data_IF_153810632538
#
_entry.id   IF_153810632538
#
_cell.length_a   1.000
_cell.length_b   1.000
_cell.length_c   1.000
_cell.angle_alpha   90.00
_cell.angle_beta   90.00
_cell.angle_gamma   90.00
#
_symmetry.space_group_name_H-M   'P 1'
#
loop_
_entity.id
_entity.type
_entity.pdbx_description
1 polymer ?
#
# COMPACT_ATOMS: atom_id res chain seq x y z
N UNK A 1 68.76 65.12 -19.64
CA UNK A 1 68.15 64.57 -21.13
C UNK A 1 67.02 63.35 -21.00
N UNK A 2 66.04 63.56 -20.21
CA UNK A 2 65.53 62.35 -20.74
C UNK A 2 65.24 60.80 -20.59
N UNK A 3 64.67 60.23 -20.62
CA UNK A 3 63.50 59.92 -20.18
C UNK A 3 62.72 58.57 -19.39
N UNK A 4 61.73 58.41 -18.20
CA UNK A 4 60.57 56.85 -18.20
C UNK A 4 60.70 55.93 -18.19
N UNK A 5 60.42 55.31 -16.96
CA UNK A 5 59.12 54.67 -16.53
C UNK A 5 59.40 52.79 -17.26
N UNK A 6 59.34 52.03 -16.26
CA UNK A 6 58.57 50.52 -15.99
C UNK A 6 58.77 50.03 -14.69
N UNK A 7 56.94 49.88 -14.54
CA UNK A 7 57.20 48.76 -13.17
C UNK A 7 57.07 47.75 -13.40
N UNK A 8 57.21 46.62 -12.82
CA UNK A 8 56.55 45.08 -12.36
C UNK A 8 57.23 44.48 -11.81
N UNK A 9 56.16 43.70 -10.77
CA UNK A 9 55.51 43.05 -10.43
C UNK A 9 55.78 41.41 -9.75
N UNK A 10 55.73 41.00 -8.60
CA UNK A 10 54.85 40.05 -8.15
C UNK A 10 55.63 39.02 -8.45
N UNK A 11 56.66 38.26 -7.55
CA UNK A 11 56.14 37.20 -6.51
C UNK A 11 55.33 36.21 -6.23
N UNK A 12 54.66 35.16 -6.61
CA UNK A 12 53.66 34.43 -6.43
C UNK A 12 53.89 32.82 -6.63
N UNK A 13 54.18 32.79 -5.70
CA UNK A 13 54.28 30.99 -5.52
C UNK A 13 52.60 30.37 -5.66
N UNK A 14 52.79 29.49 -6.20
CA UNK A 14 51.62 28.43 -7.20
C UNK A 14 51.90 27.18 -5.40
N UNK A 15 50.60 27.54 -4.86
CA UNK A 15 50.47 26.37 -3.64
C UNK A 15 49.12 25.48 -4.93
N UNK A 16 49.64 24.17 -5.11
CA UNK A 16 48.72 23.15 -6.12
C UNK A 16 48.66 22.31 -4.76
N UNK A 17 46.90 22.83 -4.97
CA UNK A 17 46.03 22.31 -3.83
C UNK A 17 45.84 20.86 -4.76
N UNK A 18 45.77 19.48 -3.85
CA UNK A 18 45.06 18.65 -4.37
C UNK A 18 43.89 18.51 -3.35
N UNK A 19 42.91 18.78 -4.35
CA UNK A 19 41.26 18.71 -4.13
C UNK A 19 41.12 17.02 -4.19
N UNK A 20 41.28 16.69 -2.82
CA UNK A 20 40.78 14.89 -2.67
C UNK A 20 39.36 15.30 -2.55
N UNK A 21 38.76 15.01 -4.11
CA UNK A 21 37.36 14.75 -3.92
C UNK A 21 36.28 13.46 -3.07
N UNK A 22 36.05 13.50 -1.94
CA UNK A 22 35.43 12.63 -1.11
C UNK A 22 34.56 12.09 -2.16
N UNK A 23 34.27 10.74 -2.71
CA UNK A 23 32.99 10.62 -3.01
C UNK A 23 31.79 11.14 -2.28
N UNK A 24 30.68 12.14 -2.90
CA UNK A 24 30.03 11.71 -1.71
C UNK A 24 29.07 10.25 -1.81
N UNK A 25 29.56 9.87 -0.55
CA UNK A 25 28.73 8.86 0.22
C UNK A 25 26.97 8.89 0.24
N UNK A 26 26.24 8.58 -0.66
CA UNK A 26 24.76 8.93 -1.34
C UNK A 26 24.42 8.38 -0.15
N UNK A 27 23.85 9.25 1.09
CA UNK A 27 22.99 8.51 2.23
C UNK A 27 21.98 7.86 1.47
N UNK A 28 22.26 6.54 1.98
CA UNK A 28 21.02 5.20 0.96
C UNK A 28 19.33 5.63 2.02
N UNK A 29 18.50 6.12 0.50
CA UNK A 29 16.84 6.43 1.30
C UNK A 29 16.67 5.03 1.31
N UNK A 30 15.71 5.28 1.96
CA UNK A 30 14.84 4.11 2.23
C UNK A 30 13.41 4.15 1.13
N UNK A 31 13.38 5.78 0.67
CA UNK A 31 12.43 5.86 -0.40
C UNK A 31 13.08 5.36 -1.64
N UNK A 32 14.49 5.48 -2.04
CA UNK A 32 15.21 5.34 -3.17
C UNK A 32 14.96 3.56 -3.15
N UNK A 33 15.25 3.20 -2.24
CA UNK A 33 15.21 1.58 -2.15
C UNK A 33 13.70 0.81 -2.53
N UNK A 34 12.25 1.88 -2.34
CA UNK A 34 11.30 1.60 -2.36
C UNK A 34 10.95 1.43 -4.01
N UNK A 35 11.56 2.75 -4.54
CA UNK A 35 11.53 3.10 -5.88
C UNK A 35 12.28 2.41 -6.57
N UNK A 36 12.97 1.70 -6.34
CA UNK A 36 14.02 0.78 -7.01
C UNK A 36 12.94 -0.39 -7.06
N UNK A 37 12.58 -1.38 -5.91
CA UNK A 37 11.36 -2.14 -5.76
C UNK A 37 10.46 -2.05 -6.93
N UNK A 38 9.65 -1.07 -6.77
CA UNK A 38 8.50 -0.91 -7.93
C UNK A 38 8.96 -0.90 -8.95
N UNK A 39 10.19 -0.74 -9.37
CA UNK A 39 10.58 -0.87 -10.87
C UNK A 39 11.08 -2.64 -11.40
N UNK A 40 11.44 -3.01 -10.42
CA UNK A 40 11.86 -4.59 -10.70
C UNK A 40 12.82 -4.66 -9.86
N UNK A 41 13.87 -3.49 -9.81
CA UNK A 41 15.00 -3.34 -9.77
C UNK A 41 15.13 -4.17 -7.89
N UNK A 42 15.34 -4.89 -8.13
CA UNK A 42 15.47 -5.66 -6.37
C UNK A 42 16.23 -5.54 -5.77
N UNK A 43 17.69 -5.52 -6.81
CA UNK A 43 18.94 -5.67 -6.16
C UNK A 43 19.41 -4.02 -6.02
N UNK A 44 19.51 -3.13 -6.64
CA UNK A 44 19.39 -1.64 -5.87
C UNK A 44 18.45 -1.70 -4.83
N UNK A 45 17.03 -1.98 -4.85
CA UNK A 45 16.58 -1.68 -3.45
C UNK A 45 17.23 -2.28 -2.25
N UNK A 46 17.75 -3.80 -2.11
CA UNK A 46 17.92 -4.23 -0.93
C UNK A 46 19.47 -2.89 -1.08
N UNK A 47 20.32 -2.93 -2.00
CA UNK A 47 21.20 -2.33 -1.17
C UNK A 47 21.11 -0.77 -0.78
N UNK A 48 20.31 -0.12 -1.29
CA UNK A 48 19.35 1.04 -0.69
C UNK A 48 19.19 0.92 0.84
N UNK A 49 18.38 -0.36 1.04
CA UNK A 49 17.93 -0.53 2.71
C UNK A 49 18.89 -1.03 3.36
N UNK A 50 20.11 -1.56 3.25
CA UNK A 50 20.97 -2.13 3.67
C UNK A 50 21.53 -1.44 4.61
N UNK A 51 21.76 -0.31 4.03
CA UNK A 51 22.64 1.07 5.45
C UNK A 51 21.90 1.33 6.34
N UNK A 52 20.63 1.63 5.83
CA UNK A 52 19.14 2.09 6.77
C UNK A 52 18.43 1.06 8.00
N UNK A 53 18.97 -0.02 7.39
CA UNK A 53 18.12 -1.36 8.12
C UNK A 53 19.33 -1.46 9.41
N UNK A 54 20.63 -1.73 9.00
CA UNK A 54 21.45 -1.32 9.53
C UNK A 54 22.20 -0.53 10.77
N UNK A 55 21.25 0.60 10.65
CA UNK A 55 21.19 1.86 11.75
C UNK A 55 20.08 1.51 12.14
N UNK A 56 19.05 0.86 12.31
CA UNK A 56 18.03 0.57 12.60
C UNK A 56 16.70 1.14 12.56
N UNK A 57 17.02 1.12 11.11
CA UNK A 57 15.45 1.86 10.54
C UNK A 57 14.27 0.52 10.23
N UNK A 58 13.01 1.22 10.73
CA UNK A 58 12.33 -0.02 10.95
C UNK A 58 11.71 -0.33 9.69
N UNK A 59 11.56 0.58 8.78
CA UNK A 59 10.68 0.30 7.43
C UNK A 59 11.84 -0.06 6.48
N UNK A 60 12.97 -0.20 6.63
CA UNK A 60 14.35 -0.81 5.68
C UNK A 60 14.26 -1.99 6.20
N UNK A 61 14.28 -2.38 7.77
CA UNK A 61 14.30 -3.74 8.55
C UNK A 61 13.35 -4.35 7.72
N UNK A 62 11.67 -3.74 7.50
CA UNK A 62 10.97 -4.54 7.10
C UNK A 62 11.11 -4.62 5.80
N UNK A 63 11.41 -3.94 4.77
CA UNK A 63 12.00 -3.95 3.41
C UNK A 63 12.88 -5.36 3.24
N UNK A 64 13.86 -5.34 4.13
CA UNK A 64 14.93 -6.57 4.03
C UNK A 64 13.98 -7.44 4.78
N UNK A 65 13.41 -7.51 5.46
CA UNK A 65 12.59 -8.55 5.46
C UNK A 65 11.95 -9.58 4.61
N UNK A 66 11.16 -8.34 3.80
CA UNK A 66 10.47 -9.12 2.60
C UNK A 66 11.43 -9.30 1.63
N UNK A 67 12.63 -8.96 1.42
CA UNK A 67 13.92 -9.03 0.09
C UNK A 67 14.00 -10.52 0.20
N UNK A 68 14.37 -10.90 2.07
CA UNK A 68 14.65 -12.42 2.27
C UNK A 68 13.39 -13.28 2.12
N UNK A 69 12.47 -13.09 2.44
CA UNK A 69 10.90 -14.27 2.64
C UNK A 69 11.12 -14.28 0.72
N UNK A 70 10.91 -13.43 0.09
CA UNK A 70 10.77 -13.17 -1.28
C UNK A 70 12.00 -13.94 -2.27
N UNK A 71 12.99 -14.22 -1.75
CA UNK A 71 13.96 -14.09 -2.24
C UNK A 71 14.09 -13.31 -3.42
N UNK A 72 13.87 -11.81 -3.56
CA UNK A 72 14.25 -10.66 -4.44
C UNK A 72 15.29 -9.92 -3.98
N UNK A 73 16.31 -9.57 -4.88
CA UNK A 73 17.55 -9.25 -4.83
C UNK A 73 18.44 -9.85 -3.73
N UNK A 74 18.27 -10.46 -2.87
CA UNK A 74 18.81 -11.02 -2.16
C UNK A 74 18.31 -12.81 -2.78
N UNK A 75 19.19 -14.01 -2.08
CA UNK A 75 18.69 -15.47 -1.81
C UNK A 75 17.46 -14.87 -1.15
N UNK A 76 16.85 -16.32 -0.93
CA UNK A 76 15.50 -16.71 -0.40
C UNK A 76 16.05 -17.42 1.24
N UNK A 77 15.44 -16.35 2.13
CA UNK A 77 16.21 -16.78 3.85
C UNK A 77 15.39 -16.88 4.26
N UNK A 78 14.12 -17.68 4.47
CA UNK A 78 12.94 -17.46 5.63
C UNK A 78 13.79 -17.00 7.27
N UNK A 79 14.53 -17.48 8.02
CA UNK A 79 14.75 -16.77 8.83
C UNK A 79 15.39 -15.91 8.85
N UNK A 80 16.38 -14.92 7.70
CA UNK A 80 16.71 -13.81 7.85
C UNK A 80 15.61 -12.72 7.81
N UNK A 81 14.60 -13.57 7.30
CA UNK A 81 13.29 -12.71 7.13
C UNK A 81 12.71 -12.58 8.61
N UNK A 82 12.43 -13.35 9.21
CA UNK A 82 11.84 -13.62 10.27
C UNK A 82 12.89 -12.76 11.66
N UNK A 83 14.23 -12.29 11.54
CA UNK A 83 15.13 -11.68 12.29
C UNK A 83 15.04 -9.99 11.95
N UNK A 84 14.62 -9.95 10.30
CA UNK A 84 14.14 -8.19 10.18
C UNK A 84 12.98 -8.26 10.49
N UNK A 85 11.96 -8.88 10.71
CA UNK A 85 10.74 -8.62 10.60
C UNK A 85 10.52 -8.55 12.46
N UNK A 86 10.95 -9.67 13.35
CA UNK A 86 11.17 -9.07 14.79
C UNK A 86 11.79 -7.92 14.59
N UNK A 87 13.19 -7.62 14.62
CA UNK A 87 13.98 -6.14 14.33
C UNK A 87 12.72 -4.98 14.28
N UNK A 88 12.29 -5.02 13.02
CA UNK A 88 11.46 -3.73 12.97
C UNK A 88 10.17 -4.43 13.61
N UNK A 89 9.49 -4.86 13.73
CA UNK A 89 8.33 -5.04 15.03
C UNK A 89 8.59 -5.07 16.72
N UNK A 90 9.79 -5.09 16.99
CA UNK A 90 9.96 -4.24 18.28
C UNK A 90 10.31 -2.76 18.57
N UNK A 91 9.94 -2.13 17.47
CA UNK A 91 9.96 -1.19 17.14
C UNK A 91 8.83 -0.26 16.98
N UNK A 92 7.84 -0.96 16.86
CA UNK A 92 6.16 -0.85 16.91
C UNK A 92 5.85 -0.88 15.57
N UNK A 93 6.64 -1.45 14.66
CA UNK A 93 6.32 -1.54 12.83
C UNK A 93 5.35 -2.62 12.95
N UNK A 94 3.79 -2.10 12.89
CA UNK A 94 2.78 -3.06 12.71
C UNK A 94 2.53 -4.13 11.62
N UNK A 95 3.58 -3.72 10.10
CA UNK A 95 3.19 -4.53 9.27
C UNK A 95 4.47 -5.51 9.59
N UNK A 96 5.41 -5.58 10.07
CA UNK A 96 6.31 -6.35 10.81
C UNK A 96 6.05 -7.69 11.43
N UNK A 97 5.01 -6.60 12.33
CA UNK A 97 4.53 -7.67 13.35
C UNK A 97 3.78 -8.88 12.69
N UNK A 98 2.67 -8.19 11.75
CA UNK A 98 1.89 -8.63 11.32
C UNK A 98 2.91 -10.27 10.22
N UNK A 99 3.84 -9.70 9.48
CA UNK A 99 4.51 -10.71 8.68
C UNK A 99 5.08 -11.50 9.62
N UNK A 100 5.50 -11.27 10.67
CA UNK A 100 6.20 -11.95 11.82
C UNK A 100 5.36 -13.60 12.30
N UNK A 101 4.37 -12.63 12.49
CA UNK A 101 2.87 -13.75 13.03
C UNK A 101 2.50 -14.58 11.92
N UNK A 102 2.67 -14.24 10.81
CA UNK A 102 2.45 -15.36 9.59
C UNK A 102 3.45 -15.94 9.48
N UNK A 103 4.58 -15.88 9.39
CA UNK A 103 5.80 -16.55 9.46
C UNK A 103 5.90 -17.83 10.63
N UNK A 104 5.76 -17.17 11.73
CA UNK A 104 5.75 -18.14 12.56
C UNK A 104 4.47 -19.10 12.40
N UNK A 105 3.25 -18.94 12.14
CA UNK A 105 2.06 -19.71 11.79
C UNK A 105 2.36 -20.75 10.79
N UNK A 106 3.20 -20.03 9.95
CA UNK A 106 3.70 -20.88 8.63
C UNK A 106 4.79 -22.27 8.76
N UNK A 107 5.64 -21.41 9.57
CA UNK A 107 6.94 -22.63 10.34
C UNK A 107 6.20 -22.93 11.38
N UNK A 108 4.99 -23.49 11.80
CA UNK A 108 4.37 -24.21 12.92
C UNK A 108 4.47 -23.75 14.25
N UNK A 109 4.93 -22.42 14.63
CA UNK A 109 4.77 -22.18 15.81
C UNK A 109 3.82 -21.41 16.24
N UNK A 110 2.95 -22.06 15.96
CA UNK A 110 1.56 -21.30 16.13
C UNK A 110 1.46 -20.57 17.26
N UNK A 111 1.41 -21.27 18.47
CA UNK A 111 1.76 -20.31 19.98
C UNK A 111 2.80 -19.30 19.96
N UNK A 112 3.84 -19.28 19.56
CA UNK A 112 4.84 -17.76 19.25
C UNK A 112 3.73 -17.03 18.52
N UNK A 113 3.34 -17.52 17.13
CA UNK A 113 2.33 -16.81 16.23
C UNK A 113 1.09 -15.87 16.80
N UNK A 114 0.46 -16.52 18.30
CA UNK A 114 -0.79 -15.92 18.25
C UNK A 114 -1.11 -14.58 18.98
N UNK A 115 -0.08 -14.33 19.29
CA UNK A 115 -0.18 -12.69 19.83
C UNK A 115 -0.03 -11.69 18.77
N UNK A 116 0.70 -11.82 17.72
CA UNK A 116 0.81 -10.87 16.65
C UNK A 116 -0.54 -11.39 15.64
N UNK A 117 -0.89 -12.21 15.71
CA UNK A 117 -2.34 -12.55 15.10
C UNK A 117 -3.46 -11.74 15.82
N UNK A 118 -3.47 -11.92 16.53
CA UNK A 118 -4.80 -11.34 17.70
C UNK A 118 -4.47 -9.88 17.59
N UNK A 119 -3.40 -9.32 17.46
CA UNK A 119 -3.72 -7.68 17.49
C UNK A 119 -3.52 -7.55 15.47
N UNK A 120 -2.89 -8.31 14.64
CA UNK A 120 -3.42 -7.90 13.49
C UNK A 120 -4.70 -8.01 13.21
N UNK A 121 -5.46 -9.28 13.12
CA UNK A 121 -7.05 -9.33 13.12
C UNK A 121 -7.79 -8.21 14.16
N UNK A 122 -7.23 -7.73 15.10
CA UNK A 122 -8.25 -6.31 15.95
C UNK A 122 -7.79 -4.85 14.95
N UNK A 123 -6.37 -4.97 14.10
CA UNK A 123 -6.63 -4.07 13.40
C UNK A 123 -6.80 -4.37 11.89
N UNK A 124 -7.73 -5.61 11.63
CA UNK A 124 -8.68 -6.00 10.47
C UNK A 124 -7.86 -6.53 9.67
N UNK A 125 -6.59 -7.21 9.54
CA UNK A 125 -5.80 -7.70 8.74
C UNK A 125 -6.82 -9.06 8.17
N UNK A 126 -7.34 -9.42 7.00
CA UNK A 126 -8.15 -10.63 6.20
C UNK A 126 -7.44 -11.49 6.84
N UNK A 127 -5.82 -11.52 6.63
CA UNK A 127 -5.30 -13.15 6.69
C UNK A 127 -5.06 -13.86 8.15
N UNK A 128 -5.01 -12.61 8.89
CA UNK A 128 -5.13 -12.71 10.57
C UNK A 128 -6.45 -13.44 11.11
N UNK A 129 -7.63 -12.48 10.62
CA UNK A 129 -8.93 -12.31 10.88
C UNK A 129 -8.80 -14.10 10.38
N UNK A 130 -8.78 -14.36 9.93
CA UNK A 130 -9.01 -15.68 9.01
C UNK A 130 -8.38 -16.82 9.94
N UNK A 131 -6.91 -16.65 10.07
CA UNK A 131 -6.28 -17.46 11.13
C UNK A 131 -6.84 -17.69 12.43
N UNK A 132 -7.17 -16.39 13.38
CA UNK A 132 -7.57 -16.14 14.39
C UNK A 132 -9.35 -16.94 14.91
N UNK A 133 -10.19 -16.76 13.69
CA UNK A 133 -11.59 -17.21 13.71
C UNK A 133 -11.41 -19.04 12.93
N UNK A 134 -10.38 -19.88 12.37
CA UNK A 134 -10.59 -21.01 12.70
C UNK A 134 -9.95 -21.49 13.79
N UNK A 135 -9.13 -20.47 14.53
CA UNK A 135 -8.62 -21.06 16.02
C UNK A 135 -9.86 -20.89 16.89
N UNK A 136 -11.05 -20.02 17.10
CA UNK A 136 -12.24 -20.00 17.57
C UNK A 136 -12.86 -20.87 17.23
N UNK A 137 -12.83 -21.13 15.53
CA UNK A 137 -13.66 -22.33 15.36
C UNK A 137 -13.81 -23.92 15.52
N UNK A 138 -12.03 -24.12 16.03
CA UNK A 138 -11.91 -25.31 16.06
C UNK A 138 -11.84 -25.45 17.66
N UNK A 139 -10.91 -24.21 18.71
CA UNK A 139 -10.82 -24.19 19.99
C UNK A 139 -9.67 -24.86 20.31
N UNK A 140 -8.36 -24.38 19.02
CA UNK A 140 -6.72 -24.94 18.93
C UNK A 140 -6.22 -23.04 19.51
N UNK A 141 -5.81 -23.26 20.54
CA UNK A 141 -4.72 -22.16 20.53
C UNK A 141 -5.62 -20.94 21.46
N UNK A 142 -6.84 -20.88 21.35
CA UNK A 142 -7.86 -19.62 21.75
C UNK A 142 -9.47 -20.87 22.15
N UNK A 143 -10.02 -19.39 23.20
CA UNK A 143 -11.42 -20.67 23.47
C UNK A 143 -12.17 -20.81 22.42
N UNK A 144 -12.90 -22.10 22.08
CA UNK A 144 -13.57 -21.75 21.25
C UNK A 144 -15.04 -21.12 21.02
N UNK A 145 -14.80 -19.51 20.09
CA UNK A 145 -16.73 -18.71 19.97
C UNK A 145 -17.11 -18.91 18.62
N UNK A 146 -17.85 -19.81 18.32
CA UNK A 146 -18.32 -19.82 16.81
C UNK A 146 -19.12 -18.61 16.39
N UNK A 147 -19.48 -18.14 17.00
CA UNK A 147 -20.20 -16.34 16.43
C UNK A 147 -19.07 -15.50 16.55
N UNK A 148 -18.19 -15.33 16.95
CA UNK A 148 -16.49 -14.99 16.79
C UNK A 148 -15.90 -15.22 15.54
N UNK A 149 -15.67 -16.87 15.27
CA UNK A 149 -15.26 -17.06 14.38
C UNK A 149 -15.85 -17.18 13.24
N UNK A 150 -17.35 -17.25 13.33
CA UNK A 150 -17.84 -16.71 11.99
C UNK A 150 -18.12 -15.26 11.58
N UNK A 151 -17.91 -14.51 12.68
CA UNK A 151 -18.31 -12.68 12.18
C UNK A 151 -16.76 -12.51 11.81
N UNK A 152 -14.98 -12.58 12.27
CA UNK A 152 -14.51 -12.57 11.70
C UNK A 152 -13.84 -13.39 10.52
N UNK A 153 -14.05 -14.82 10.05
CA UNK A 153 -13.79 -15.59 9.00
C UNK A 153 -15.37 -14.63 7.44
N UNK A 154 -16.60 -14.00 8.23
CA UNK A 154 -17.32 -13.44 7.34
C UNK A 154 -16.23 -12.01 6.71
N UNK A 155 -15.46 -11.01 7.98
CA UNK A 155 -14.97 -10.36 7.72
C UNK A 155 -13.70 -10.23 6.62
N UNK A 156 -12.77 -11.80 6.63
CA UNK A 156 -11.62 -12.06 5.86
C UNK A 156 -12.28 -12.47 4.22
N UNK A 157 -13.59 -12.84 4.16
CA UNK A 157 -14.17 -13.02 3.12
C UNK A 157 -14.71 -11.98 2.17
N UNK A 158 -15.37 -10.72 3.23
CA UNK A 158 -15.72 -9.71 2.47
C UNK A 158 -14.50 -8.54 2.08
N UNK A 159 -13.08 -9.18 2.75
CA UNK A 159 -11.99 -8.48 1.82
C UNK A 159 -11.68 -9.19 0.85
N UNK A 160 -12.20 -9.94 0.71
CA UNK A 160 -11.95 -10.76 -0.85
C UNK A 160 -10.82 -11.98 -0.61
N UNK A 161 -10.51 -12.23 0.67
CA UNK A 161 -9.83 -13.84 0.88
C UNK A 161 -10.50 -14.83 0.31
N UNK A 162 -9.87 -15.44 -0.61
CA UNK A 162 -10.85 -16.51 -1.50
C UNK A 162 -11.47 -17.76 -0.56
N UNK A 163 -9.92 -18.33 0.30
CA UNK A 163 -9.85 -19.38 1.57
C UNK A 163 -11.47 -19.21 2.27
N UNK A 164 -11.63 -17.87 3.05
CA UNK A 164 -13.00 -17.66 3.93
C UNK A 164 -13.99 -17.85 2.83
N UNK A 165 -14.18 -17.34 2.03
CA UNK A 165 -15.65 -17.81 1.47
C UNK A 165 -16.10 -18.83 2.12
N UNK A 166 -14.84 -20.50 1.41
CA UNK A 166 -14.77 -21.98 1.47
C UNK A 166 -15.07 -22.29 2.82
N UNK A 167 -14.29 -21.63 3.91
CA UNK A 167 -14.32 -21.69 5.56
C UNK A 167 -16.00 -21.69 5.79
N UNK A 168 -16.56 -20.39 5.41
CA UNK A 168 -17.89 -19.85 5.58
C UNK A 168 -18.69 -20.71 5.18
N UNK A 169 -18.59 -21.80 4.52
CA UNK A 169 -19.81 -22.77 4.16
C UNK A 169 -19.22 -23.72 4.31
N UNK A 170 -18.20 -24.28 4.76
CA UNK A 170 -18.14 -25.51 5.58
C UNK A 170 -18.54 -25.06 7.03
N UNK A 171 -18.30 -23.98 8.08
CA UNK A 171 -18.82 -23.19 9.08
C UNK A 171 -20.44 -23.67 9.30
N UNK A 172 -21.09 -23.18 7.94
CA UNK A 172 -22.86 -23.47 7.66
C UNK A 172 -23.16 -24.33 8.04
N UNK A 173 -22.14 -25.73 8.00
CA UNK A 173 -22.54 -27.03 8.35
C UNK A 173 -22.78 -27.54 9.66
N UNK A 174 -21.92 -26.85 10.51
CA UNK A 174 -21.48 -26.81 11.70
C UNK A 174 -22.34 -25.97 12.79
N UNK A 175 -22.42 -24.66 12.31
CA UNK A 175 -22.35 -23.84 12.91
C UNK A 175 -23.92 -23.68 13.53
N UNK A 176 -24.84 -23.77 14.31
CA UNK A 176 -26.42 -23.08 14.52
C UNK A 176 -26.93 -22.19 13.88
N UNK A 177 -27.92 -22.02 13.43
CA UNK A 177 -28.48 -20.76 12.42
C UNK A 177 -28.20 -19.47 13.63
N UNK A 178 -28.82 -19.88 15.10
CA UNK A 178 -28.76 -18.89 15.84
C UNK A 178 -27.26 -18.14 16.17
N UNK A 179 -26.30 -19.13 16.25
CA UNK A 179 -24.85 -18.28 16.66
C UNK A 179 -24.81 -17.70 14.99
N UNK A 180 -24.96 -17.87 13.87
CA UNK A 180 -24.84 -17.00 12.73
C UNK A 180 -25.18 -15.94 12.60
N UNK A 181 -26.71 -16.23 13.18
CA UNK A 181 -27.48 -14.58 13.29
C UNK A 181 -26.50 -14.12 14.32
N UNK A 182 -26.06 -14.10 15.28
CA UNK A 182 -25.52 -13.05 16.36
C UNK A 182 -24.44 -12.98 15.70
N UNK A 183 -23.82 -13.81 14.69
CA UNK A 183 -22.35 -13.20 14.72
C UNK A 183 -22.63 -12.31 13.45
N UNK A 184 -23.48 -12.50 12.74
CA UNK A 184 -23.81 -11.42 11.96
C UNK A 184 -24.10 -9.55 12.66
N UNK A 185 -24.82 -9.32 13.49
CA UNK A 185 -24.64 -8.64 15.03
C UNK A 185 -23.20 -8.24 15.29
N UNK A 186 -22.37 -9.14 15.17
CA UNK A 186 -20.69 -8.68 15.64
C UNK A 186 -19.98 -7.99 14.70
N UNK A 187 -19.83 -8.69 13.61
CA UNK A 187 -19.29 -8.33 12.38
C UNK A 187 -18.97 -6.57 11.90
N UNK A 188 -19.86 -5.98 12.60
CA UNK A 188 -20.17 -4.54 12.14
C UNK A 188 -19.39 -3.73 13.65
N UNK A 189 -19.65 -4.64 14.23
CA UNK A 189 -19.02 -4.12 15.67
C UNK A 189 -17.50 -3.94 15.54
N UNK A 190 -16.89 -5.48 14.98
CA UNK A 190 -15.46 -6.00 14.83
C UNK A 190 -14.81 -5.15 13.58
N UNK A 191 -15.55 -4.77 13.16
CA UNK A 191 -15.10 -3.90 11.74
C UNK A 191 -14.80 -2.31 12.39
N UNK A 192 -15.84 -1.78 13.05
CA UNK A 192 -15.68 -0.59 13.51
C UNK A 192 -14.44 -0.74 14.92
N UNK A 193 -14.25 -1.30 15.69
CA UNK A 193 -13.06 -1.34 16.70
C UNK A 193 -11.81 -1.98 16.23
N UNK A 194 -11.88 -2.28 14.64
CA UNK A 194 -10.69 -2.61 13.96
C UNK A 194 -10.15 -1.34 12.84
N UNK A 195 -11.02 -0.18 12.68
CA UNK A 195 -11.60 0.93 12.21
C UNK A 195 -10.87 1.55 12.78
N UNK A 196 -11.05 1.84 14.05
CA UNK A 196 -10.67 3.05 15.43
C UNK A 196 -9.36 2.48 15.58
N UNK A 197 -9.19 1.26 15.79
CA UNK A 197 -7.86 0.83 16.44
C UNK A 197 -6.86 1.57 15.14
N UNK A 198 -7.12 1.37 13.94
CA UNK A 198 -5.90 1.63 12.84
C UNK A 198 -6.07 3.66 13.15
N UNK A 199 -7.33 4.20 13.21
CA UNK A 199 -6.90 5.56 13.19
C UNK A 199 -6.37 6.17 14.49
N UNK A 200 -5.88 5.11 15.57
CA UNK A 200 -5.50 5.53 16.96
C UNK A 200 -3.56 5.69 16.43
N UNK A 201 -3.59 4.39 16.19
CA UNK A 201 -2.27 4.15 15.72
C UNK A 201 -1.52 5.05 14.67
N UNK A 202 -2.40 5.34 13.58
CA UNK A 202 -2.15 7.01 13.13
C UNK A 202 -1.70 8.32 13.94
N UNK A 203 -2.63 8.42 14.94
CA UNK A 203 -2.62 8.87 15.64
C UNK A 203 -1.52 9.32 16.62
N UNK A 204 -1.44 7.81 17.08
CA UNK A 204 -0.11 8.14 17.66
C UNK A 204 1.54 7.91 16.88
N UNK A 205 1.75 7.48 15.52
CA UNK A 205 2.71 7.89 14.80
C UNK A 205 2.65 9.47 14.43
N UNK A 206 1.43 10.36 13.98
CA UNK A 206 1.47 11.61 13.87
C UNK A 206 2.51 12.13 15.37
N UNK A 207 2.33 11.88 16.35
CA UNK A 207 2.34 12.19 17.75
C UNK A 207 4.46 12.10 17.66
N UNK A 208 4.12 11.11 17.76
CA UNK A 208 5.59 10.57 17.95
C UNK A 208 6.79 11.11 16.75
N UNK A 209 6.22 11.65 15.68
CA UNK A 209 7.18 12.59 15.05
C UNK A 209 6.97 13.95 14.93
N UNK A 210 6.52 14.49 15.67
CA UNK A 210 6.72 15.79 16.14
C UNK A 210 8.20 15.56 16.67
N UNK A 211 8.64 16.80 17.21
CA UNK A 211 10.17 16.81 17.67
C UNK A 211 9.61 17.35 18.84
N UNK A 212 9.86 16.22 20.25
CA UNK A 212 10.09 16.81 21.71
C UNK A 212 10.88 18.15 21.66
N UNK A 213 9.69 19.08 22.24
CA UNK A 213 10.66 20.23 22.72
C UNK A 213 11.63 19.50 24.08
N UNK A 214 12.82 20.12 23.82
CA UNK A 214 13.76 19.24 24.94
C UNK A 214 13.63 19.03 26.47
N UNK A 215 13.81 18.00 27.25
CA UNK A 215 13.20 17.43 28.22
C UNK A 215 13.43 18.35 29.85
N UNK A 216 12.50 19.23 29.66
CA UNK A 216 11.92 20.22 31.00
C UNK A 216 12.49 18.92 32.33
N UNK A 217 13.24 19.56 33.07
CA UNK A 217 14.01 18.51 34.31
C UNK A 217 13.27 17.72 34.78
N UNK A 218 13.43 16.36 35.22
CA UNK A 218 13.15 15.94 36.05
C UNK A 218 12.61 16.23 37.69
N UNK A 219 11.16 16.33 38.17
CA UNK A 219 11.04 16.37 39.52
C UNK A 219 11.85 15.24 40.33
N UNK A 220 12.74 15.47 41.40
CA UNK A 220 13.21 14.31 42.49
C UNK A 220 12.61 13.41 42.66
N UNK A 221 12.83 12.23 42.99
CA UNK A 221 11.95 10.98 43.74
C UNK A 221 12.29 11.62 45.22
N UNK A 222 11.29 11.99 46.26
CA UNK A 222 11.06 11.40 47.64
C UNK A 222 10.55 10.22 47.74
N UNK A 223 11.89 9.55 48.40
CA UNK A 223 11.56 8.05 49.31
C UNK A 223 10.85 9.18 50.56
N UNK A 224 9.67 7.69 51.29
CA UNK A 224 9.87 7.32 52.36
C UNK A 224 8.56 6.40 52.69
N UNK A 225 9.02 5.51 53.74
CA UNK A 225 8.78 4.40 54.45
C UNK A 225 7.40 4.18 54.99
N UNK A 226 6.76 2.87 55.00
CA UNK A 226 5.37 2.24 54.82
C UNK A 226 6.02 0.74 55.26
N UNK A 227 5.76 -0.09 56.21
CA UNK A 227 6.48 -1.42 56.21
C UNK A 227 5.53 -1.85 57.52
N UNK A 228 5.23 -3.00 56.69
CA UNK A 228 4.03 -4.37 57.71
C UNK A 228 2.51 -4.26 58.12
N UNK A 229 1.94 -5.57 58.16
CA UNK A 229 2.19 -6.66 57.46
C UNK A 229 1.09 -7.42 57.29
N UNK A 230 1.38 -8.67 56.54
CA UNK A 230 0.42 -9.74 56.26
C UNK A 230 -0.06 -10.45 56.98
N UNK A 231 -0.79 -11.37 57.38
CA UNK A 231 -1.00 -12.69 58.10
C UNK A 231 -0.93 -13.75 56.98
N UNK A 232 -0.22 -14.94 57.70
CA UNK A 232 -0.67 -16.05 56.93
C UNK A 232 -1.75 -17.17 56.73
N UNK A 233 -1.80 -17.65 56.34
CA UNK A 233 -2.73 -18.99 56.45
C UNK A 233 -2.51 -20.19 55.06
N UNK A 234 -2.20 -20.89 55.60
CA UNK A 234 -1.66 -22.49 54.51
C UNK A 234 -3.06 -23.13 54.89
N UNK A 235 -3.30 -23.90 53.60
CA UNK A 235 -3.78 -25.38 53.55
C UNK A 235 -3.31 -26.00 52.07
N UNK A 236 -2.67 -26.95 52.73
CA UNK A 236 -2.62 -28.07 51.28
C UNK A 236 -3.32 -29.42 51.50
N UNK A 237 -3.65 -30.16 50.70
CA UNK A 237 -4.10 -31.36 50.37
C UNK A 237 -4.32 -31.71 48.73
N UNK A 238 -3.19 -32.67 48.51
CA UNK A 238 -2.99 -33.64 47.94
C UNK A 238 -4.31 -34.27 46.92
N UNK A 239 -3.94 -34.53 45.21
CA UNK A 239 -4.43 -35.31 44.86
C UNK A 239 -3.35 -36.05 43.68
N UNK A 240 -2.93 -37.03 43.90
CA UNK A 240 -2.48 -38.14 42.94
C UNK A 240 -2.61 -38.11 41.43
N UNK A 241 -1.35 -38.18 41.23
CA UNK A 241 -0.83 -38.72 39.55
C UNK A 241 -1.73 -39.61 39.32
N UNK A 242 -2.54 -39.66 37.82
CA UNK A 242 -3.54 -40.04 37.20
C UNK A 242 -1.91 -39.92 35.27
N UNK A 243 -1.66 -41.07 35.17
CA UNK A 243 -0.91 -41.45 33.97
C UNK A 243 -1.64 -41.16 33.00
N UNK A 244 -2.49 -40.26 31.96
CA UNK A 244 -3.25 -40.72 31.12
C UNK A 244 -2.79 -41.77 30.10
N UNK A 245 -3.95 -42.52 29.05
CA UNK A 245 -3.62 -43.23 28.34
C UNK A 245 -3.95 -42.62 27.23
N UNK A 246 -3.18 -42.99 26.19
CA UNK A 246 -3.27 -42.92 24.57
C UNK A 246 -4.74 -42.45 24.07
N UNK A 247 -4.98 -41.75 23.55
CA UNK A 247 -6.42 -41.31 22.68
C UNK A 247 -6.12 -41.78 21.35
N UNK A 248 -5.97 -42.36 20.60
CA UNK A 248 -5.83 -42.25 18.80
C UNK A 248 -6.25 -40.85 18.39
N UNK A 249 -4.72 -40.67 17.82
CA UNK A 249 -4.43 -39.72 16.74
C UNK A 249 -6.00 -39.51 15.35
N UNK A 250 -7.32 -39.33 15.11
CA UNK A 250 -7.85 -38.92 13.80
C UNK A 250 -6.45 -37.83 13.28
N UNK A 251 -5.73 -38.24 12.28
CA UNK A 251 -5.51 -37.56 11.78
C UNK A 251 -5.80 -36.95 11.20
N UNK A 252 -6.10 -35.57 10.72
CA UNK A 252 -6.87 -35.24 9.68
C UNK A 252 -5.92 -33.51 9.48
N UNK A 253 -4.46 -33.80 8.84
CA UNK A 253 -3.96 -32.88 8.36
C UNK A 253 -4.14 -32.38 6.34
N UNK A 254 -4.81 -31.02 6.40
CA UNK A 254 -4.88 -30.65 6.01
C UNK A 254 -4.73 -29.36 6.05
N UNK A 255 -4.70 -28.54 7.26
CA UNK A 255 -4.92 -27.16 7.87
C UNK A 255 -3.58 -26.41 7.54
N UNK A 256 -1.72 -27.01 7.35
CA UNK A 256 -0.76 -26.59 7.20
C UNK A 256 -0.88 -25.98 5.91
N UNK A 257 -0.74 -26.65 4.96
CA UNK A 257 -0.48 -26.36 3.28
C UNK A 257 -1.80 -25.67 2.94
N UNK A 258 -2.93 -25.55 3.12
CA UNK A 258 -3.97 -25.09 2.92
C UNK A 258 -3.71 -23.22 3.79
N UNK A 259 -3.41 -23.15 4.72
CA UNK A 259 -2.67 -22.12 5.29
C UNK A 259 -1.66 -21.31 4.92
N UNK A 260 -1.12 -22.07 4.70
CA UNK A 260 0.39 -21.69 3.61
C UNK A 260 0.21 -21.22 1.95
N UNK A 261 -0.91 -22.33 1.57
CA UNK A 261 -0.83 -21.65 0.58
C UNK A 261 -2.07 -20.31 0.55
N UNK A 262 -2.46 -20.08 1.01
CA UNK A 262 -3.72 -19.07 1.09
C UNK A 262 -2.86 -17.94 1.75
N UNK A 263 -1.72 -18.08 2.78
CA UNK A 263 -1.13 -16.72 3.56
C UNK A 263 0.32 -16.10 2.09
N UNK A 264 -0.02 -16.89 1.39
CA UNK A 264 0.87 -17.06 -0.31
C UNK A 264 0.25 -16.19 -1.14
N UNK A 265 -1.07 -16.53 -1.45
CA UNK A 265 -2.23 -16.11 -1.98
C UNK A 265 -2.55 -14.81 -1.67
N UNK A 266 -2.71 -14.57 -0.17
CA UNK A 266 -3.19 -13.68 0.46
C UNK A 266 -2.03 -12.00 0.62
N UNK A 267 -1.13 -12.62 0.65
CA UNK A 267 -0.16 -11.84 0.51
C UNK A 267 0.64 -11.25 -0.74
N UNK A 268 0.29 -11.65 -2.12
CA UNK A 268 -0.07 -11.61 -3.66
C UNK A 268 -1.22 -10.64 -3.64
N UNK A 269 -1.98 -11.00 -2.93
CA UNK A 269 -3.78 -9.95 -3.16
C UNK A 269 -3.42 -8.93 -2.36
N UNK A 270 -3.19 -9.05 -1.54
CA UNK A 270 -3.29 -7.76 -0.58
C UNK A 270 -1.51 -6.68 -0.77
N UNK A 271 -1.36 -7.23 -2.15
CA UNK A 271 -0.70 -5.52 -2.27
C UNK A 271 0.87 -5.64 -1.45
N UNK A 272 0.89 -6.95 -0.61
CA UNK A 272 2.53 -6.61 0.00
C UNK A 272 3.95 -7.04 -0.58
N UNK A 273 3.58 -6.87 -1.89
CA UNK A 273 4.84 -7.32 -2.91
C UNK A 273 5.50 -6.65 -3.31
N UNK A 274 5.35 -5.14 -2.79
CA UNK A 274 5.95 -3.95 -3.11
C UNK A 274 6.12 -3.06 -2.03
N UNK A 275 7.21 -2.68 -1.64
CA UNK A 275 7.51 -2.20 -0.09
C UNK A 275 6.89 -0.94 -0.39
N UNK A 276 6.63 -0.26 -1.62
CA UNK A 276 5.97 1.37 -1.64
C UNK A 276 4.76 0.96 -0.99
N UNK A 277 3.77 0.32 -1.53
CA UNK A 277 2.39 -0.61 -0.70
C UNK A 277 2.64 -0.36 0.60
N UNK A 278 3.86 -0.68 0.97
CA UNK A 278 4.12 -1.34 2.46
C UNK A 278 4.22 0.55 3.33
N UNK A 279 4.77 1.61 2.26
CA UNK A 279 5.18 2.65 3.37
C UNK A 279 3.99 3.74 2.97
N UNK A 280 3.64 3.62 1.96
CA UNK A 280 2.13 5.01 1.86
C UNK A 280 1.85 5.49 2.73
N UNK A 281 0.94 5.09 4.50
CA UNK A 281 0.64 5.45 5.46
C UNK A 281 1.40 6.20 6.53
N UNK A 282 2.68 6.03 6.14
CA UNK A 282 3.71 6.81 6.91
C UNK A 282 4.97 7.93 6.73
N UNK A 283 5.17 7.94 5.71
CA UNK A 283 6.17 8.75 4.68
C UNK A 283 5.88 9.97 4.18
N UNK A 284 4.70 10.89 4.48
CA UNK A 284 4.29 11.76 4.22
C UNK A 284 3.93 12.34 5.44
N UNK A 285 5.21 13.19 5.73
CA UNK A 285 5.35 14.31 6.06
C UNK A 285 6.96 14.55 6.09
N UNK A 286 7.37 16.02 4.56
CA UNK A 286 8.20 16.70 5.09
C UNK A 286 9.02 17.14 3.70
N UNK A 287 8.45 18.07 3.38
CA UNK A 287 9.03 19.19 2.20
C UNK A 287 8.42 20.43 2.34
N UNK A 288 8.96 21.25 2.50
CA UNK A 288 8.57 22.50 2.60
C UNK A 288 8.47 23.31 1.04
N UNK A 289 8.18 24.34 0.64
CA UNK A 289 8.21 24.69 -0.77
C UNK A 289 10.31 24.89 -1.23
N UNK A 290 9.99 24.82 -2.63
CA UNK A 290 10.72 25.13 -3.17
C UNK A 290 10.32 25.29 -4.99
N UNK A 291 10.33 26.65 -5.56
CA UNK A 291 9.28 27.06 -6.72
C UNK A 291 10.80 27.41 -7.68
N UNK A 292 11.01 27.90 -8.97
CA UNK A 292 11.58 26.82 -10.00
C UNK A 292 12.56 27.76 -10.38
N UNK A 293 14.11 27.09 -10.63
CA UNK A 293 14.62 27.36 -11.81
C UNK A 293 14.84 27.24 -13.59
N UNK A 294 14.66 27.59 -14.16
CA UNK A 294 14.94 27.82 -15.37
C UNK A 294 16.20 27.56 -15.89
N UNK A 295 17.28 27.18 -16.38
CA UNK A 295 17.77 26.74 -17.36
C UNK A 295 17.36 25.98 -19.04
N UNK A 296 17.19 26.14 -20.44
CA UNK A 296 16.94 25.97 -21.55
C UNK A 296 18.58 25.19 -22.21
N UNK A 297 18.47 24.32 -23.33
CA UNK A 297 18.98 23.44 -23.35
C UNK A 297 20.41 23.36 -24.71
N UNK A 298 20.77 22.31 -24.47
CA UNK A 298 22.08 22.52 -25.76
C UNK A 298 22.55 20.90 -25.68
N UNK A 299 22.27 20.41 -27.13
CA UNK A 299 23.18 19.58 -27.71
C UNK A 299 24.29 18.60 -27.40
N UNK A 300 23.78 17.53 -27.61
CA UNK A 300 25.05 16.49 -28.39
C UNK A 300 24.17 15.68 -29.25
N UNK A 301 24.74 15.65 -30.63
CA UNK A 301 24.50 14.88 -31.70
C UNK A 301 24.48 13.41 -31.95
N UNK A 302 24.32 12.76 -32.81
CA UNK A 302 24.36 11.11 -32.80
C UNK A 302 25.39 10.47 -33.33
N UNK A 303 25.38 9.17 -33.53
CA UNK A 303 25.07 8.46 -34.45
C UNK A 303 26.15 7.15 -34.03
N UNK A 304 25.91 5.52 -34.79
CA UNK A 304 25.36 5.14 -35.69
C UNK A 304 24.63 3.57 -35.58
N UNK A 305 24.00 3.46 -37.16
CA UNK A 305 22.68 2.37 -37.52
C UNK A 305 23.03 1.15 -37.36
N UNK A 306 22.39 0.27 -36.96
CA UNK A 306 22.28 -1.00 -38.02
C UNK A 306 20.78 -1.69 -38.28
N UNK A 307 20.87 -1.96 -39.42
CA UNK A 307 19.20 -2.17 -40.13
C UNK A 307 18.49 -3.12 -39.98
N UNK A 308 16.90 -2.78 -39.65
CA UNK A 308 15.95 -4.30 -39.90
C UNK A 308 14.93 -3.69 -41.14
N UNK A 309 14.71 -4.55 -41.98
CA UNK A 309 13.51 -4.49 -42.94
C UNK A 309 12.10 -4.32 -42.72
N UNK A 310 11.79 -3.75 -44.10
CA UNK A 310 10.70 -2.65 -43.81
C UNK A 310 9.66 -3.88 -44.27
N UNK A 311 8.26 -3.23 -44.01
CA UNK A 311 7.17 -3.94 -44.66
C UNK A 311 6.35 -3.14 -45.34
N UNK A 312 5.77 -2.72 -46.07
CA UNK A 312 4.96 -2.09 -46.80
C UNK A 312 3.92 -1.25 -46.17
N UNK A 313 3.60 -0.34 -46.13
CA UNK A 313 1.87 0.23 -45.27
C UNK A 313 1.26 0.84 -46.92
N UNK A 314 -0.56 0.60 -46.67
CA UNK A 314 -1.21 0.83 -47.77
C UNK A 314 -1.22 2.16 -48.12
N UNK A 315 -1.72 2.49 -49.32
CA UNK A 315 -1.89 3.85 -49.66
C UNK A 315 -3.20 4.40 -49.56
N UNK A 316 -2.93 5.57 -49.42
CA UNK A 316 -4.20 6.26 -49.11
C UNK A 316 -5.44 6.63 -50.32
N UNK A 317 -6.32 6.76 -49.84
CA UNK A 317 -7.45 7.13 -51.09
C UNK A 317 -8.01 8.78 -50.62
N UNK A 318 -8.36 9.08 -52.09
CA UNK A 318 -8.64 10.87 -51.94
C UNK A 318 -9.30 11.36 -51.73
N UNK A 319 -9.13 12.68 -50.89
CA UNK A 319 -10.12 13.61 -50.29
C UNK A 319 -10.53 14.38 -51.94
N UNK A 320 -11.89 14.68 -51.61
CA UNK A 320 -12.34 16.12 -52.25
C UNK A 320 -12.70 17.15 -51.69
N UNK A 321 -12.56 18.51 -52.49
CA UNK A 321 -12.28 19.88 -52.34
C UNK A 321 -13.81 20.43 -52.64
N UNK A 322 -13.46 21.89 -52.38
CA UNK A 322 -15.10 22.17 -51.63
C UNK A 322 -15.96 22.94 -52.43
N UNK A 323 -17.08 22.80 -51.78
CA UNK A 323 -18.60 23.99 -51.98
C UNK A 323 -18.66 25.07 -51.00
N UNK A 324 -18.90 26.33 -52.15
CA UNK A 324 -19.33 27.61 -51.40
C UNK A 324 -19.67 28.13 -50.09
N UNK A 325 -19.70 28.84 -49.47
CA UNK A 325 -20.39 30.16 -48.53
C UNK A 325 -21.49 30.34 -49.18
N UNK A 326 -22.49 30.68 -47.77
CA UNK A 326 -23.87 31.26 -48.07
C UNK A 326 -23.31 32.35 -46.90
N UNK A 327 -24.08 33.50 -47.14
CA UNK A 327 -23.91 34.71 -46.68
C UNK A 327 -25.05 34.72 -45.03
N UNK A 328 -24.50 35.30 -43.91
CA UNK A 328 -25.19 35.99 -43.02
C UNK A 328 -26.88 36.55 -42.71
N UNK A 329 -27.38 36.01 -41.56
CA UNK A 329 -28.20 36.76 -41.10
C UNK A 329 -27.81 37.37 -39.41
N UNK A 330 -28.45 38.69 -39.53
CA UNK A 330 -28.06 39.67 -38.37
C UNK A 330 -27.84 38.71 -36.75
N UNK A 331 -27.07 39.62 -36.20
CA UNK A 331 -27.22 39.62 -34.52
C UNK A 331 -28.88 39.57 -33.75
N UNK A 332 -28.98 39.47 -32.75
CA UNK A 332 -29.69 40.47 -31.84
C UNK A 332 -29.11 39.44 -30.39
N UNK A 333 -28.10 40.70 -29.30
CA UNK A 333 -27.79 39.78 -28.26
C UNK A 333 -29.04 39.96 -27.32
N UNK A 334 -28.73 38.77 -26.65
CA UNK A 334 -29.49 38.79 -25.28
C UNK A 334 -28.34 37.73 -24.28
N UNK A 335 -28.68 38.41 -23.02
CA UNK A 335 -27.67 38.11 -21.93
C UNK A 335 -28.57 36.95 -21.42
N UNK A 336 -27.88 35.52 -21.24
CA UNK A 336 -28.34 34.65 -20.08
C UNK A 336 -27.60 33.91 -20.21
N UNK A 337 -27.27 33.20 -19.04
CA UNK A 337 -27.08 31.10 -18.89
C UNK A 337 -26.11 30.34 -19.20
N UNK A 338 -25.33 30.40 -18.84
CA UNK A 338 -24.58 29.11 -19.13
C UNK A 338 -25.58 27.66 -18.93
N UNK A 339 -26.03 26.88 -19.85
CA UNK A 339 -26.62 26.08 -20.03
C UNK A 339 -26.05 25.24 -20.12
N UNK A 340 -25.32 24.38 -19.23
CA UNK A 340 -24.58 23.17 -19.71
C UNK A 340 -25.50 21.93 -20.33
N UNK A 341 -25.65 22.29 -21.96
CA UNK A 341 -26.46 20.98 -22.35
C UNK A 341 -25.61 19.59 -21.80
N UNK A 342 -26.92 18.92 -20.63
CA UNK A 342 -27.20 17.28 -20.45
C UNK A 342 -26.57 16.66 -21.51
N UNK A 343 -25.24 16.32 -21.72
CA UNK A 343 -25.36 15.31 -22.88
C UNK A 343 -26.06 13.96 -22.75
N UNK A 344 -26.35 13.40 -23.67
CA UNK A 344 -27.37 12.45 -23.75
C UNK A 344 -27.10 10.92 -24.82
N UNK A 345 -25.94 11.37 -25.47
CA UNK A 345 -25.40 10.80 -26.63
C UNK A 345 -25.00 9.25 -26.18
N UNK A 346 -25.41 8.15 -27.11
CA UNK A 346 -25.03 6.41 -26.68
C UNK A 346 -24.06 6.57 -26.50
N UNK A 347 -22.33 7.30 -26.75
CA UNK A 347 -21.06 6.95 -25.78
C UNK A 347 -20.50 7.37 -25.18
N UNK A 348 -19.61 6.62 -24.41
CA UNK A 348 -19.27 6.86 -22.72
C UNK A 348 -17.73 6.68 -23.50
N UNK A 349 -16.92 7.49 -22.54
CA UNK A 349 -15.87 6.88 -22.00
C UNK A 349 -15.28 6.49 -20.77
N UNK A 350 -14.72 5.35 -20.60
CA UNK A 350 -14.42 4.33 -19.49
C UNK A 350 -12.86 4.94 -18.84
N UNK A 351 -13.35 5.36 -17.55
CA UNK A 351 -12.20 6.20 -16.99
C UNK A 351 -11.61 5.01 -16.29
N UNK A 352 -12.21 4.09 -15.47
CA UNK A 352 -11.00 2.77 -15.00
C UNK A 352 -12.23 1.49 -14.51
N UNK A 353 -11.57 0.44 -13.65
CA UNK A 353 -12.24 -0.51 -13.29
C UNK A 353 -11.96 -0.89 -11.95
N UNK A 354 -12.59 -0.57 -11.21
CA UNK A 354 -12.61 -0.84 -9.63
C UNK A 354 -13.03 -2.14 -8.77
N UNK A 355 -12.55 -2.69 -8.33
CA UNK A 355 -12.74 -3.60 -7.25
C UNK A 355 -13.54 -3.05 -6.26
N UNK A 356 -13.58 -1.93 -6.21
CA UNK A 356 -14.08 -1.04 -4.34
C UNK A 356 -14.86 0.38 -5.30
N UNK A 357 -15.78 0.11 -5.36
CA UNK A 357 -16.89 1.05 -5.82
C UNK A 357 -16.45 3.31 -5.15
N UNK A 358 -15.95 2.74 -3.93
CA UNK A 358 -15.56 4.17 -3.32
C UNK A 358 -14.07 4.71 -3.74
N UNK A 359 -13.20 3.99 -4.46
CA UNK A 359 -12.27 4.57 -5.21
C UNK A 359 -12.48 5.04 -6.86
N UNK A 360 -13.86 4.51 -7.24
CA UNK A 360 -14.60 4.87 -8.79
C UNK A 360 -15.08 6.18 -8.17
N UNK A 361 -15.93 6.87 -7.72
CA UNK A 361 -16.22 8.21 -6.58
C UNK A 361 -15.41 8.59 -6.51
N UNK A 362 -13.69 8.30 -5.83
CA UNK A 362 -13.08 9.55 -5.90
C UNK A 362 -11.94 9.48 -6.57
N UNK A 363 -11.68 9.33 -7.71
CA UNK A 363 -11.63 9.24 -9.66
C UNK A 363 -12.29 10.20 -9.76
N UNK A 364 -13.69 10.02 -9.97
CA UNK A 364 -15.07 10.71 -10.81
C UNK A 364 -15.04 12.28 -9.76
N UNK A 365 -14.69 12.81 -8.82
CA UNK A 365 -14.44 13.80 -8.02
C UNK A 365 -13.52 14.56 -8.64
N UNK A 366 -12.40 13.63 -8.93
CA UNK A 366 -11.13 14.43 -9.23
C UNK A 366 -10.92 14.50 -10.61
N UNK A 367 -11.73 14.35 -11.77
CA UNK A 367 -12.05 14.29 -12.95
C UNK A 367 -13.42 15.47 -13.09
N UNK A 368 -14.08 15.11 -12.74
CA UNK A 368 -15.39 16.07 -13.52
C UNK A 368 -15.73 16.85 -13.50
N UNK A 369 -14.44 18.05 -12.93
CA UNK A 369 -14.68 19.31 -12.93
C UNK A 369 -13.65 19.54 -14.08
N UNK A 370 -13.43 18.45 -14.89
CA UNK A 370 -12.01 19.15 -15.98
C UNK A 370 -12.96 19.23 -16.95
N UNK A 371 -12.53 20.88 -18.06
CA UNK A 371 -13.47 20.87 -19.24
C UNK A 371 -13.84 19.49 -20.56
N UNK A 372 -12.39 18.19 -20.64
CA UNK A 372 -12.71 17.34 -21.27
C UNK A 372 -14.11 16.40 -21.03
N UNK A 373 -14.46 16.65 -19.32
CA UNK A 373 -15.59 16.07 -18.72
C UNK A 373 -16.55 16.89 -18.96
N UNK A 374 -16.70 18.28 -19.21
CA UNK A 374 -17.80 18.94 -18.93
C UNK A 374 -19.21 18.94 -19.61
N UNK A 375 -19.87 18.33 -18.44
CA UNK A 375 -21.38 18.13 -19.28
C UNK A 375 -21.67 16.58 -19.03
N UNK A 376 -20.87 15.57 -19.12
CA UNK A 376 -20.34 14.28 -18.87
C UNK A 376 -21.37 13.72 -17.84
N UNK A 377 -22.03 12.94 -17.87
CA UNK A 377 -23.16 11.98 -16.86
C UNK A 377 -21.74 10.85 -16.09
N UNK A 378 -22.15 10.65 -14.76
CA UNK A 378 -21.17 9.67 -13.97
C UNK A 378 -22.01 8.28 -14.51
N UNK A 379 -21.58 7.42 -15.17
CA UNK A 379 -21.77 5.78 -15.10
C UNK A 379 -21.27 5.47 -14.21
N UNK A 380 -21.90 4.51 -12.96
CA UNK A 380 -21.34 3.31 -12.24
C UNK A 380 -21.60 1.87 -13.52
N UNK A 381 -21.01 0.89 -13.99
CA UNK A 381 -21.37 -0.48 -14.65
C UNK A 381 -20.88 -1.59 -13.62
N UNK A 382 -21.73 -1.89 -12.67
CA UNK A 382 -20.87 -3.00 -12.28
C UNK A 382 -20.85 -4.67 -13.13
N UNK A 383 -19.74 -5.02 -13.22
CA UNK A 383 -18.52 -6.27 -13.93
C UNK A 383 -18.20 -7.57 -13.26
N UNK A 384 -18.91 -8.19 -13.01
CA UNK A 384 -18.09 -9.41 -11.92
C UNK A 384 -18.09 -8.40 -10.97
N UNK A 385 -16.42 -8.88 -10.64
CA UNK A 385 -15.85 -8.41 -9.14
C UNK A 385 -15.36 -6.83 -9.27
N UNK A 386 -16.06 -6.35 -10.28
CA UNK A 386 -15.24 -4.81 -10.63
C UNK A 386 -16.73 -3.99 -11.44
N UNK A 387 -16.38 -2.58 -10.48
CA UNK A 387 -17.00 -1.40 -10.77
C UNK A 387 -16.47 -0.56 -12.31
N UNK A 388 -16.62 -0.18 -13.37
CA UNK A 388 -16.54 0.28 -14.06
C UNK A 388 -16.66 1.69 -14.24
N UNK A 389 -15.78 2.61 -14.02
CA UNK A 389 -16.36 4.03 -14.30
C UNK A 389 -16.46 4.51 -15.19
N UNK A 390 -17.62 5.48 -16.03
CA UNK A 390 -18.03 5.60 -17.35
C UNK A 390 -18.69 7.56 -16.98
N UNK A 391 -17.82 8.08 -17.85
CA UNK A 391 -18.43 9.40 -18.59
C UNK A 391 -19.36 9.39 -19.65
N UNK A 392 -20.63 9.10 -19.62
CA UNK A 392 -21.54 9.12 -20.52
C UNK A 392 -22.44 10.36 -21.29
N UNK A 393 -22.61 10.46 -22.38
CA UNK A 393 -23.27 11.29 -22.89
C UNK A 393 -23.14 11.96 -24.54
N UNK A 394 -21.88 10.92 -25.07
CA UNK A 394 -21.27 11.88 -25.92
C UNK A 394 -22.33 11.48 -27.60
N UNK A 395 -22.14 12.18 -28.39
CA UNK A 395 -22.84 12.25 -29.03
C UNK A 395 -22.14 11.44 -30.37
N UNK A 396 -21.50 10.86 -30.59
CA UNK A 396 -20.46 10.29 -31.43
C UNK A 396 -19.43 9.65 -30.95
N UNK A 397 -19.06 8.55 -31.41
CA UNK A 397 -17.53 8.27 -31.21
C UNK A 397 -16.44 8.87 -31.16
N UNK A 398 -16.27 9.56 -32.36
CA UNK A 398 -15.45 10.84 -32.17
C UNK A 398 -15.07 12.00 -31.19
N UNK A 399 -16.43 12.33 -30.79
CA UNK A 399 -16.39 13.49 -29.44
C UNK A 399 -15.82 12.48 -28.10
N UNK A 400 -16.41 11.38 -27.91
CA UNK A 400 -15.75 10.22 -26.95
C UNK A 400 -14.60 10.16 -27.33
N UNK A 401 -13.92 9.92 -28.42
CA UNK A 401 -12.60 9.68 -28.25
C UNK A 401 -11.58 11.15 -28.30
N UNK A 402 -12.19 12.31 -28.81
CA UNK A 402 -11.57 13.53 -28.51
C UNK A 402 -11.49 14.10 -26.83
N UNK A 403 -12.28 13.62 -25.91
CA UNK A 403 -12.65 13.50 -24.92
C UNK A 403 -11.16 12.62 -24.19
N UNK A 404 -11.59 11.56 -24.53
CA UNK A 404 -10.35 10.32 -24.26
C UNK A 404 -8.81 10.75 -24.44
N UNK A 405 -8.64 11.25 -25.77
CA UNK A 405 -7.51 11.81 -25.86
C UNK A 405 -7.15 12.74 -25.20
N UNK A 406 -7.67 13.80 -24.88
CA UNK A 406 -7.29 14.94 -24.13
C UNK A 406 -7.17 14.51 -22.29
N UNK A 407 -7.77 13.46 -21.81
CA UNK A 407 -7.65 13.04 -20.53
C UNK A 407 -5.91 12.16 -20.98
N UNK A 408 -6.09 11.59 -22.05
CA UNK A 408 -4.24 10.87 -22.01
C UNK A 408 -3.23 11.60 -21.87
N UNK A 409 -3.28 13.06 -22.43
CA UNK A 409 -2.47 14.38 -22.66
C UNK A 409 -2.23 14.84 -20.89
N UNK A 410 -3.55 14.53 -20.30
CA UNK A 410 -3.44 15.42 -18.70
C UNK A 410 -3.00 13.58 -17.92
N UNK A 411 -2.44 12.69 -18.45
CA UNK A 411 -2.02 11.19 -17.51
C UNK A 411 -2.95 10.53 -17.36
N UNK A 412 -4.11 10.85 -17.33
CA UNK A 412 -5.75 9.76 -17.80
C UNK A 412 -5.54 9.09 -18.70
N UNK A 413 -5.48 7.25 -18.38
CA UNK A 413 -5.71 6.55 -19.05
C UNK A 413 -7.72 6.40 -19.10
N UNK A 414 -8.13 5.81 -20.48
CA UNK A 414 -9.24 5.97 -20.92
C UNK A 414 -9.55 5.31 -21.89
N UNK A 415 -10.37 4.64 -21.84
CA UNK A 415 -11.34 3.73 -23.34
C UNK A 415 -12.69 4.19 -23.64
N UNK A 416 -12.98 4.19 -25.20
CA UNK A 416 -13.61 4.83 -25.47
C UNK A 416 -15.15 3.57 -25.82
N UNK A 417 -16.18 3.49 -24.88
CA UNK A 417 -17.16 2.44 -25.51
C UNK A 417 -18.52 2.49 -25.57
N UNK A 418 -19.44 1.86 -26.49
CA UNK A 418 -20.78 2.29 -26.41
C UNK A 418 -21.56 2.05 -25.52
#
# INVERSE_FOLDING_TARGET
>A
MTKRYGRDFGLRAAFAGVLLTFPALALADVNAGVAAWQQGDYATAVAEWRGPANAGDADAQFNMGQAYRLGRGVEQNTRQAEVFYAKAAAQGHAKAADNLGLLLFQNGRREDAMPYVVDAAQRGDPRAQYLLGIAHFNGDLVERDWVRAYALLTLANSAGLPQAASAVQQMDTHIPLDQREAAQTLVPQLKRAADARRASQLAAADLDSVPDPAPAGQPRAMSDAGRMPAPAGAIATSRAQRIPRAVPETRVAPSVAAAQSAIAEASRVTGTESPGDAGVTFARRSAPDMQPGRLDPGRVEAQPTTPVVARPAPQPRPQPEPARAVPAREARAASEGSVQRAMDGPWKVQLGAFAVDGNAERLWARLSGRAELAGATRVLEPVGRVTKLLAGGYASRSDAQTACNALKRSGQECLVTR
#
